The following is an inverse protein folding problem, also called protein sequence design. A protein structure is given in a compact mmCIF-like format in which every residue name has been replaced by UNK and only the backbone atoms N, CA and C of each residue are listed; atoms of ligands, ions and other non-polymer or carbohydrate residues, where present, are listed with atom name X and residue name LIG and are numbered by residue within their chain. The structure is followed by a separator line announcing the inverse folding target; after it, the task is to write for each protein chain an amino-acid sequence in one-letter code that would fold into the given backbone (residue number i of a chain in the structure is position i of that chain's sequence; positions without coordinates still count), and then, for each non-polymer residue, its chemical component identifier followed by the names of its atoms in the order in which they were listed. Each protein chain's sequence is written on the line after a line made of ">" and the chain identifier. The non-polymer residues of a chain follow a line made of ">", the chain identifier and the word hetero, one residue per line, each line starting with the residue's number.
data_IF_816491099116
#
_entry.id   IF_816491099116
#
_cell.length_a   1.000
_cell.length_b   1.000
_cell.length_c   1.000
_cell.angle_alpha   90.00
_cell.angle_beta   90.00
_cell.angle_gamma   90.00
#
_symmetry.space_group_name_H-M   'P 1'
#
loop_
_entity.id
_entity.type
_entity.pdbx_description
1 polymer ?
#
# COMPACT_ATOMS: atom_id res chain seq x y z
N UNK A 1 6.73 -4.96 1.53
CA UNK A 1 5.93 -4.06 1.39
C UNK A 1 6.25 -3.20 0.48
N UNK A 2 5.48 -2.86 -0.59
CA UNK A 2 5.91 -1.75 -1.82
C UNK A 2 4.98 -0.60 -1.14
N UNK A 3 5.68 0.41 -1.87
CA UNK A 3 5.20 1.99 -1.72
C UNK A 3 3.60 2.44 -2.00
N UNK A 4 3.13 1.48 -2.34
CA UNK A 4 1.76 1.63 -2.51
C UNK A 4 0.68 1.51 -0.66
N UNK A 5 1.69 0.68 -0.19
CA UNK A 5 1.23 1.25 1.34
C UNK A 5 0.78 2.47 1.79
N UNK A 6 1.78 3.33 1.52
CA UNK A 6 1.48 4.80 1.42
C UNK A 6 0.87 5.76 1.62
N UNK A 7 -0.01 5.04 0.35
CA UNK A 7 -0.76 6.09 -0.12
C UNK A 7 -2.61 5.68 0.62
N UNK A 8 -2.71 4.08 1.42
CA UNK A 8 -3.77 4.30 2.00
C UNK A 8 -4.66 5.60 2.12
N UNK A 9 -4.01 6.58 2.53
CA UNK A 9 -5.00 7.33 3.15
C UNK A 9 -4.77 9.14 2.74
N UNK A 10 -3.41 9.47 1.37
CA UNK A 10 -3.29 10.38 1.13
C UNK A 10 -4.43 10.01 -0.69
N UNK A 11 -5.04 11.09 -0.45
CA UNK A 11 -6.02 11.03 -1.97
C UNK A 11 -5.04 11.24 -2.86
N UNK A 12 -5.32 10.89 -4.37
CA UNK A 12 -4.81 11.14 -5.63
C UNK A 12 -5.48 12.33 -5.92
N UNK A 13 -4.43 12.77 -6.72
CA UNK A 13 -4.62 13.67 -8.07
C UNK A 13 -4.49 13.25 -9.32
N UNK A 14 -5.56 12.94 -9.52
CA UNK A 14 -5.21 12.64 -11.05
C UNK A 14 -4.66 13.21 -12.08
N UNK A 15 -5.14 14.64 -11.97
CA UNK A 15 -4.46 15.81 -12.85
C UNK A 15 -2.87 15.98 -12.52
N UNK A 16 -2.05 15.67 -11.66
CA UNK A 16 -0.78 15.54 -11.29
C UNK A 16 -0.67 14.20 -11.84
N UNK A 17 -0.81 12.91 -11.96
CA UNK A 17 -0.50 11.71 -12.51
C UNK A 17 -0.40 12.13 -13.99
N UNK A 18 -1.23 12.69 -14.53
CA UNK A 18 -1.77 12.81 -16.32
C UNK A 18 -0.19 14.07 -16.58
N UNK A 19 -0.14 15.19 -15.60
CA UNK A 19 0.88 16.07 -15.85
C UNK A 19 2.48 15.76 -15.80
N UNK A 20 2.67 14.60 -15.22
CA UNK A 20 3.91 13.98 -14.84
C UNK A 20 3.74 12.80 -15.95
N UNK A 21 2.83 12.35 -16.45
CA UNK A 21 2.94 11.53 -17.41
C UNK A 21 2.87 12.48 -19.13
N UNK A 22 2.53 13.45 -18.68
CA UNK A 22 2.53 14.22 -20.35
C UNK A 22 4.46 15.06 -20.07
N UNK A 23 4.64 15.30 -19.05
CA UNK A 23 6.46 15.70 -18.79
C UNK A 23 6.85 14.39 -19.53
N UNK A 24 7.13 13.18 -18.51
CA UNK A 24 7.67 11.88 -19.27
C UNK A 24 8.12 12.15 -20.44
N UNK A 25 6.60 12.05 -21.08
CA UNK A 25 6.55 11.64 -22.43
C UNK A 25 7.36 12.83 -23.42
N UNK A 26 7.24 14.16 -23.48
CA UNK A 26 8.20 15.32 -23.53
C UNK A 26 9.52 14.97 -23.25
N UNK A 27 10.15 13.89 -22.33
CA UNK A 27 11.66 14.21 -22.13
C UNK A 27 11.50 12.68 -23.02
N UNK A 28 10.92 12.11 -23.75
CA UNK A 28 11.55 10.82 -24.35
C UNK A 28 11.53 9.92 -23.95
N UNK A 29 10.33 9.86 -22.89
CA UNK A 29 10.02 8.01 -21.77
C UNK A 29 9.15 7.59 -23.02
N UNK A 30 9.32 5.95 -23.32
CA UNK A 30 8.88 5.66 -23.72
C UNK A 30 7.52 4.81 -23.68
N UNK A 31 7.60 4.65 -22.12
CA UNK A 31 6.83 4.07 -21.03
C UNK A 31 6.61 4.92 -19.64
N UNK A 32 5.49 4.48 -19.16
CA UNK A 32 5.53 4.87 -17.26
C UNK A 32 5.09 3.29 -16.75
N UNK A 33 5.41 3.22 -15.79
CA UNK A 33 5.15 2.41 -14.46
C UNK A 33 4.38 3.07 -13.34
N UNK A 34 3.18 2.98 -13.17
CA UNK A 34 2.31 3.15 -12.41
C UNK A 34 1.94 2.40 -11.09
N UNK A 35 2.36 2.60 -9.86
CA UNK A 35 1.84 1.41 -8.94
C UNK A 35 0.39 2.14 -7.96
N UNK A 36 -0.10 1.26 -8.10
CA UNK A 36 -1.68 1.92 -7.74
C UNK A 36 -1.83 1.49 -5.78
N UNK A 37 -1.87 1.42 -5.17
CA UNK A 37 -2.60 0.61 -4.02
C UNK A 37 -3.84 0.31 -3.94
N UNK A 38 -4.36 -0.99 -3.11
CA UNK A 38 -5.78 -1.26 -3.53
C UNK A 38 -6.38 -0.04 -2.52
N UNK A 39 -5.56 0.34 -1.73
CA UNK A 39 -6.46 0.94 -0.33
C UNK A 39 -6.68 2.80 -1.32
N UNK A 40 -6.00 3.13 -2.41
CA UNK A 40 -5.95 4.25 -2.76
C UNK A 40 -7.64 5.11 -3.47
N UNK A 41 -7.79 6.42 -2.67
CA UNK A 41 -8.81 7.36 -2.72
C UNK A 41 -8.50 8.25 -3.94
N UNK A 42 -9.59 9.12 -4.18
CA UNK A 42 -9.56 10.08 -5.20
C UNK A 42 -9.49 11.41 -4.03
N UNK A 43 -9.57 12.68 -4.65
CA UNK A 43 -9.67 13.60 -3.81
C UNK A 43 -11.51 13.88 -3.66
N UNK A 44 -11.87 13.38 -4.63
CA UNK A 44 -13.75 13.40 -4.04
C UNK A 44 -13.76 12.44 -3.27
N UNK A 45 -13.54 11.24 -3.20
CA UNK A 45 -14.10 9.94 -2.57
C UNK A 45 -13.49 10.30 -1.10
N UNK A 46 -12.27 10.88 -0.73
CA UNK A 46 -11.78 11.27 0.43
C UNK A 46 -12.82 12.67 1.46
N UNK A 47 -13.93 13.37 0.31
CA UNK A 47 -14.74 14.29 0.87
C UNK A 47 -16.06 13.37 1.30
N UNK A 48 -16.00 12.26 0.83
CA UNK A 48 -17.03 11.40 1.17
C UNK A 48 -16.89 10.92 2.32
N UNK A 49 -18.37 10.69 2.98
CA UNK A 49 -18.55 9.62 4.46
C UNK A 49 -18.32 8.37 4.01
N UNK A 50 -17.87 7.52 5.62
CA UNK A 50 -17.27 6.17 5.34
C UNK A 50 -18.31 5.13 4.66
N UNK A 51 -19.58 5.39 5.07
CA UNK A 51 -20.48 4.46 4.58
C UNK A 51 -20.82 4.69 3.42
N UNK A 52 -21.01 5.93 2.43
CA UNK A 52 -21.13 5.94 1.04
C UNK A 52 -19.80 5.49 0.54
N UNK A 53 -18.69 6.10 0.87
CA UNK A 53 -17.35 5.40 0.29
C UNK A 53 -17.80 3.99 0.30
N UNK A 54 -18.22 3.39 1.12
CA UNK A 54 -18.09 1.78 1.57
C UNK A 54 -19.03 1.06 0.29
N UNK A 55 -20.22 2.36 0.35
CA UNK A 55 -21.31 1.29 -0.76
C UNK A 55 -20.67 1.79 -2.27
N UNK A 56 -20.33 3.18 -2.56
CA UNK A 56 -19.67 3.18 -4.34
C UNK A 56 -18.70 1.91 -4.40
N UNK A 57 -17.92 1.66 -3.56
CA UNK A 57 -16.94 0.83 -3.51
C UNK A 57 -17.46 -0.68 -3.82
N UNK A 58 -18.52 -0.94 -3.28
CA UNK A 58 -19.56 -2.49 -3.37
C UNK A 58 -20.35 -2.23 -4.82
N UNK A 59 -20.56 -1.34 -5.35
CA UNK A 59 -20.93 -0.83 -6.92
C UNK A 59 -19.84 -0.87 -8.17
N UNK A 60 -18.98 -1.30 -7.91
CA UNK A 60 -17.71 -1.18 -8.67
C UNK A 60 -17.69 -2.66 -9.49
N UNK A 61 -17.71 -2.49 -10.73
CA UNK A 61 -18.14 -3.67 -11.62
C UNK A 61 -16.47 -3.85 -11.82
N UNK A 62 -15.23 -3.67 -11.32
CA UNK A 62 -14.00 -4.07 -11.52
C UNK A 62 -13.55 -4.30 -10.00
N UNK A 63 -13.28 -5.15 -9.58
CA UNK A 63 -12.72 -5.50 -8.31
C UNK A 63 -11.39 -4.93 -7.94
N UNK A 64 -10.56 -4.21 -8.34
CA UNK A 64 -9.61 -3.52 -8.22
C UNK A 64 -9.74 -1.65 -8.42
N UNK A 65 -9.05 -1.02 -7.49
CA UNK A 65 -9.13 0.20 -7.86
C UNK A 65 -8.01 0.95 -9.06
N UNK A 66 -6.82 -0.15 -9.34
CA UNK A 66 -6.08 -0.24 -10.63
C UNK A 66 -6.99 -0.34 -12.35
N UNK A 67 -8.24 -0.56 -11.99
CA UNK A 67 -8.77 -0.30 -13.44
C UNK A 67 -9.59 0.79 -13.27
N UNK A 68 -10.13 1.40 -12.48
CA UNK A 68 -10.64 2.51 -12.13
C UNK A 68 -9.59 4.24 -12.23
N UNK A 69 -8.53 4.11 -11.83
CA UNK A 69 -7.35 4.68 -12.56
C UNK A 69 -6.46 4.95 -14.01
N UNK A 70 -7.32 3.37 -14.34
CA UNK A 70 -6.57 3.02 -15.47
C UNK A 70 -7.52 4.04 -16.33
N UNK A 71 -9.02 4.17 -16.10
CA UNK A 71 -10.06 4.63 -16.59
C UNK A 71 -10.34 6.02 -16.71
N UNK A 72 -9.74 6.97 -15.52
CA UNK A 72 -9.81 7.81 -15.14
C UNK A 72 -8.49 8.78 -16.06
N UNK A 73 -7.65 7.77 -15.85
CA UNK A 73 -6.22 8.46 -16.77
C UNK A 73 -6.69 8.03 -18.44
N UNK A 74 -6.99 7.10 -19.19
CA UNK A 74 -7.65 7.26 -20.41
C UNK A 74 -8.58 8.34 -20.58
N UNK A 75 -9.07 9.06 -19.90
CA UNK A 75 -9.78 10.17 -20.26
C UNK A 75 -9.15 11.31 -20.43
N UNK A 76 -7.85 11.21 -20.19
CA UNK A 76 -7.29 12.65 -20.39
C UNK A 76 -5.82 12.19 -21.15
N UNK A 77 -5.24 11.03 -21.32
CA UNK A 77 -4.03 10.38 -21.81
C UNK A 77 -4.24 9.42 -22.95
N UNK A 78 -4.03 9.75 -23.87
CA UNK A 78 -4.42 9.00 -24.79
C UNK A 78 -3.33 8.06 -25.47
N UNK A 79 -2.97 6.83 -23.99
CA UNK A 79 -2.08 5.98 -24.52
C UNK A 79 -2.41 4.70 -24.26
N UNK A 80 -1.87 3.69 -24.69
CA UNK A 80 -2.42 2.39 -24.63
C UNK A 80 -2.19 2.05 -22.97
N UNK A 81 -3.02 1.40 -22.01
CA UNK A 81 -2.97 1.18 -20.61
C UNK A 81 -3.20 -0.13 -20.24
N UNK A 82 -1.94 -0.68 -19.91
CA UNK A 82 -2.04 -1.83 -19.53
C UNK A 82 -2.30 -2.33 -17.33
N UNK A 83 -3.78 -3.09 -16.76
CA UNK A 83 -3.42 -3.38 -15.24
C UNK A 83 -3.19 -4.63 -15.62
N UNK A 84 -2.12 -4.56 -14.27
CA UNK A 84 -1.85 -5.93 -13.89
C UNK A 84 -1.79 -5.62 -12.52
N UNK A 85 -3.13 -7.07 -12.18
CA UNK A 85 -3.14 -6.86 -10.50
C UNK A 85 -2.50 -8.10 -9.68
N UNK A 86 -0.88 -8.29 -9.13
CA UNK A 86 -0.58 -9.65 -9.04
C UNK A 86 -0.88 -10.25 -8.07
N UNK A 87 -1.73 -9.45 -7.25
CA UNK A 87 -2.30 -10.45 -5.88
C UNK A 87 -1.43 -11.29 -5.18
N UNK A 88 -2.03 -12.33 -5.34
CA UNK A 88 -1.07 -13.34 -4.14
C UNK A 88 0.67 -13.61 -5.20
N UNK A 89 0.89 -13.34 -5.83
CA UNK A 89 2.34 -13.65 -6.63
C UNK A 89 3.32 -12.38 -5.78
N UNK A 90 3.00 -11.68 -5.05
CA UNK A 90 3.54 -10.49 -3.99
C UNK A 90 3.99 -11.36 -2.65
N UNK A 91 3.00 -12.62 -2.66
CA UNK A 91 3.71 -13.19 -1.41
C UNK A 91 3.78 -14.57 -1.72
N UNK A 92 4.30 -14.67 -2.95
CA UNK A 92 5.17 -16.16 -3.63
C UNK A 92 6.23 -16.09 -3.10
N UNK A 93 7.18 -17.30 -3.27
CA UNK A 93 8.08 -17.08 -3.76
C UNK A 93 8.59 -17.88 -2.24
N UNK A 94 10.16 -18.93 -2.41
CA UNK A 94 10.83 -18.97 -1.55
C UNK A 94 11.34 -18.35 0.11
N UNK A 95 11.28 -18.05 1.46
CA UNK A 95 11.75 -17.36 2.13
C UNK A 95 13.03 -17.51 2.09
N UNK A 96 13.91 -16.26 2.65
CA UNK A 96 15.24 -16.38 2.63
C UNK A 96 15.92 -16.42 3.86
N UNK A 97 17.19 -16.62 4.29
CA UNK A 97 17.49 -16.74 5.74
C UNK A 97 16.99 -16.33 6.95
N UNK A 98 16.79 -14.77 6.54
CA UNK A 98 16.27 -14.28 7.49
C UNK A 98 14.53 -14.10 7.60
N UNK A 99 13.73 -14.06 6.83
CA UNK A 99 12.51 -14.71 6.90
C UNK A 99 12.10 -15.86 7.63
N UNK A 100 13.19 -17.15 7.93
CA UNK A 100 13.09 -18.82 8.59
C UNK A 100 13.72 -18.55 9.88
N UNK A 101 14.47 -17.23 10.30
CA UNK A 101 14.80 -17.25 11.17
C UNK A 101 14.00 -16.37 11.96
N UNK A 102 13.73 -15.34 11.57
CA UNK A 102 12.01 -14.49 12.30
C UNK A 102 11.16 -15.26 12.37
N UNK A 103 10.79 -15.69 11.72
CA UNK A 103 9.25 -16.67 11.72
C UNK A 103 9.33 -17.88 12.94
N UNK A 104 10.95 -18.46 12.71
CA UNK A 104 10.77 -19.35 14.13
C UNK A 104 11.05 -18.49 15.32
N UNK A 105 11.48 -17.38 15.00
CA UNK A 105 11.57 -16.62 16.56
C UNK A 105 10.21 -16.38 17.09
N UNK A 106 9.65 -15.61 16.01
CA UNK A 106 7.98 -15.29 16.37
C UNK A 106 7.20 -16.71 17.50
N UNK A 107 7.36 -17.70 16.11
CA UNK A 107 6.80 -19.14 16.50
C UNK A 107 7.10 -19.56 18.09
N UNK A 108 8.14 -19.36 18.41
CA UNK A 108 8.75 -19.95 19.81
C UNK A 108 8.02 -19.01 20.99
N UNK A 109 8.33 -17.54 20.38
CA UNK A 109 7.50 -16.80 21.52
C UNK A 109 6.11 -16.43 21.17
N UNK A 110 5.61 -17.20 20.30
CA UNK A 110 4.18 -17.29 21.03
C UNK A 110 3.70 -18.52 21.75
N UNK A 111 4.46 -19.80 21.21
CA UNK A 111 3.68 -21.08 22.07
C UNK A 111 4.64 -20.91 23.60
N UNK A 112 5.32 -20.28 24.01
CA UNK A 112 5.47 -19.96 25.15
C UNK A 112 4.96 -18.74 25.61
N UNK A 113 4.25 -17.61 25.11
CA UNK A 113 2.99 -16.76 26.20
C UNK A 113 1.74 -18.00 25.75
N UNK A 114 1.49 -19.37 25.03
CA UNK A 114 0.18 -20.17 24.95
C UNK A 114 0.54 -21.23 26.52
N UNK A 115 1.63 -21.32 26.85
CA UNK A 115 2.48 -21.98 27.68
C UNK A 115 2.42 -21.50 29.20
N UNK A 116 2.92 -20.04 28.90
CA UNK A 116 2.51 -19.09 30.29
C UNK A 116 0.90 -18.38 30.43
N UNK A 117 0.25 -19.13 29.99
CA UNK A 117 -1.65 -18.66 29.79
C UNK A 117 -1.88 -17.06 29.78
N UNK A 118 -0.49 -16.78 28.97
CA UNK A 118 -0.76 -15.07 28.41
C UNK A 118 -1.53 -15.35 27.32
N UNK A 119 -2.97 -14.99 26.77
CA UNK A 119 -3.67 -14.90 25.90
C UNK A 119 -4.31 -13.35 25.65
N UNK A 120 -4.52 -13.18 24.41
CA UNK A 120 -4.62 -11.36 24.06
C UNK A 120 -3.54 -10.75 24.02
N UNK A 121 -2.27 -11.45 23.41
CA UNK A 121 -1.20 -10.74 23.14
C UNK A 121 -0.92 -11.28 21.52
N UNK A 122 0.22 -10.12 20.87
CA UNK A 122 0.34 -10.61 19.69
C UNK A 122 2.16 -10.48 19.72
N UNK A 123 3.05 -11.20 19.14
CA UNK A 123 3.74 -11.31 19.19
C UNK A 123 4.74 -10.38 17.98
N UNK A 124 5.44 -9.45 18.57
CA UNK A 124 5.85 -8.52 17.57
C UNK A 124 7.30 -8.09 17.95
N UNK A 125 8.35 -7.64 16.65
CA UNK A 125 9.65 -7.25 16.82
C UNK A 125 9.76 -5.83 16.83
N UNK A 126 10.21 -5.34 18.02
CA UNK A 126 10.44 -4.10 18.54
C UNK A 126 11.99 -3.80 18.93
N UNK A 127 12.87 -2.62 18.06
CA UNK A 127 14.58 -2.55 18.62
C UNK A 127 15.26 -3.93 18.10
N UNK A 128 14.61 -4.75 17.39
CA UNK A 128 15.23 -6.10 17.41
C UNK A 128 15.21 -7.08 18.09
N UNK A 129 14.08 -6.79 19.11
CA UNK A 129 13.65 -7.90 19.84
C UNK A 129 12.46 -8.11 19.98
N UNK A 130 11.73 -9.91 20.01
CA UNK A 130 10.57 -10.15 20.32
C UNK A 130 9.86 -10.10 21.34
N UNK A 131 8.99 -8.94 21.46
CA UNK A 131 8.19 -8.60 22.38
C UNK A 131 6.54 -8.86 22.70
N UNK A 132 5.55 -9.44 23.27
CA UNK A 132 4.25 -9.53 23.42
C UNK A 132 4.04 -8.15 23.76
N UNK A 133 3.04 -7.89 22.95
CA UNK A 133 2.17 -6.72 22.33
C UNK A 133 0.51 -6.24 22.95
N UNK A 134 -0.38 -6.47 23.82
CA UNK A 134 -1.40 -6.28 23.62
C UNK A 134 -1.97 -5.94 22.76
N UNK A 135 -3.68 -6.90 22.15
CA UNK A 135 -4.15 -6.77 21.10
C UNK A 135 -5.16 -5.88 21.49
N UNK A 136 -5.23 -4.52 22.34
CA UNK A 136 -5.86 -3.60 22.67
C UNK A 136 -4.99 -2.49 22.18
N UNK A 137 -3.73 -2.04 22.13
CA UNK A 137 -2.72 -1.67 21.74
C UNK A 137 -2.72 -1.68 20.17
N UNK A 138 -2.99 -2.68 19.40
CA UNK A 138 -2.84 -2.76 18.44
C UNK A 138 -4.43 -2.61 17.44
N UNK A 139 -5.57 -2.77 17.82
CA UNK A 139 -6.90 -2.78 17.57
C UNK A 139 -7.26 -1.64 17.16
N UNK A 140 -8.04 -1.88 15.78
CA UNK A 140 -8.38 -0.51 15.29
C UNK A 140 -7.22 0.43 14.65
N UNK A 141 -5.63 0.09 14.97
CA UNK A 141 -4.74 1.36 14.61
C UNK A 141 -4.33 0.63 13.52
N UNK A 142 -3.93 1.28 12.53
CA UNK A 142 -3.43 1.01 11.05
C UNK A 142 -2.21 1.72 11.25
N UNK A 143 -1.33 1.06 10.68
CA UNK A 143 0.46 1.62 10.71
C UNK A 143 0.26 1.86 9.35
N UNK A 144 0.94 3.12 9.04
CA UNK A 144 0.54 3.96 7.87
C UNK A 144 2.25 4.09 7.63
N UNK A 145 2.42 4.72 6.18
CA UNK A 145 3.99 5.49 5.91
C UNK A 145 3.67 6.72 5.95
N UNK A 146 4.78 7.07 7.19
CA UNK A 146 4.73 9.35 6.55
C UNK A 146 5.13 9.52 5.74
N UNK A 147 4.40 10.74 4.96
CA UNK A 147 5.08 11.18 3.97
C UNK A 147 6.51 11.63 3.97
N UNK A 148 7.06 12.04 5.34
CA UNK A 148 8.13 12.56 5.60
C UNK A 148 9.21 11.16 6.10
N UNK A 149 9.07 10.34 5.75
CA UNK A 149 9.42 9.04 6.05
C UNK A 149 11.13 9.28 5.08
N UNK A 150 11.57 8.42 5.18
CA UNK A 150 13.30 8.42 4.57
C UNK A 150 12.51 7.53 3.16
N UNK A 151 11.91 6.58 3.21
CA UNK A 151 11.87 6.32 2.20
C UNK A 151 10.88 6.85 0.88
N UNK A 152 9.81 7.69 1.52
CA UNK A 152 8.95 8.77 0.31
C UNK A 152 9.45 9.89 0.19
N UNK A 153 11.23 10.45 1.11
CA UNK A 153 11.95 11.46 0.27
C UNK A 153 12.52 11.05 -0.27
N UNK A 154 13.21 9.97 -0.16
CA UNK A 154 14.28 9.54 -0.94
C UNK A 154 13.76 8.77 -2.63
N UNK A 155 12.57 8.46 -2.30
CA UNK A 155 11.64 8.58 -3.43
C UNK A 155 11.76 10.01 -4.48
N UNK A 156 11.10 10.69 -3.79
CA UNK A 156 10.79 11.98 -4.55
C UNK A 156 12.31 12.26 -5.04
N UNK A 157 13.47 12.72 -3.97
CA UNK A 157 14.65 12.54 -4.62
C UNK A 157 14.77 12.17 -5.98
N UNK A 158 14.36 10.60 -6.01
CA UNK A 158 14.72 10.02 -7.29
C UNK A 158 14.02 10.16 -8.52
N UNK A 159 13.35 11.59 -8.18
CA UNK A 159 11.92 11.63 -9.15
C UNK A 159 10.76 10.77 -9.31
N UNK A 160 10.59 9.97 -9.01
CA UNK A 160 9.25 9.82 -8.22
C UNK A 160 8.06 10.40 -7.70
N UNK A 161 7.18 10.75 -9.00
CA UNK A 161 5.82 11.04 -8.65
C UNK A 161 5.02 10.27 -7.80
N UNK A 162 4.37 10.90 -6.92
CA UNK A 162 3.53 10.30 -5.74
C UNK A 162 2.20 10.44 -6.07
N UNK A 163 1.60 11.03 -7.36
CA UNK A 163 0.73 11.42 -6.86
C UNK A 163 -0.27 12.40 -6.35
N UNK A 164 0.59 13.22 -5.45
CA UNK A 164 -0.45 14.43 -4.74
C UNK A 164 -0.17 15.23 -5.20
#
# INVERSE_FOLDING_TARGET
>A
RGLGDVYKRQPYDIDSVVAELNKREKSGKKFSIIAVAEGAISKEEAALKKKELKQRRAEMVQPSIAYRVADEIKEKFNHEIRVCVPGHFQRGGSPCPYDRVFTTRIGTSAAQLISENKYGYMVALQNNEIVPVPLSEVAGKLKCVSPGSNEVVTGRELGICFGD
#
